data_IF_826132437931
#
_entry.id   IF_826132437931
#
_cell.length_a   1.000
_cell.length_b   1.000
_cell.length_c   1.000
_cell.angle_alpha   90.00
_cell.angle_beta   90.00
_cell.angle_gamma   90.00
#
_symmetry.space_group_name_H-M   'P 1'
#
loop_
_entity.id
_entity.type
_entity.pdbx_description
1 polymer ?
#
# COMPACT_ATOMS: atom_id res chain seq x y z
N UNK A 1 30.18 12.31 27.36
CA UNK A 1 29.49 11.00 27.68
C UNK A 1 27.86 11.41 28.76
N UNK A 2 28.45 12.49 29.96
CA UNK A 2 27.15 12.84 30.67
C UNK A 2 26.03 13.51 29.88
N UNK A 3 26.08 14.30 28.51
CA UNK A 3 24.91 14.91 27.87
C UNK A 3 24.15 13.45 27.38
N UNK A 4 24.71 12.54 26.95
CA UNK A 4 23.64 11.44 26.82
C UNK A 4 22.64 10.81 28.06
N UNK A 5 22.85 10.96 29.21
CA UNK A 5 22.50 10.48 30.54
C UNK A 5 21.24 11.11 30.62
N UNK A 6 20.98 12.18 30.27
CA UNK A 6 19.14 12.83 30.05
C UNK A 6 18.49 11.64 29.37
N UNK A 7 19.44 11.88 28.15
CA UNK A 7 18.57 11.14 26.60
C UNK A 7 18.09 9.19 27.30
N UNK A 8 19.29 8.71 28.03
CA UNK A 8 19.01 7.19 28.46
C UNK A 8 17.84 7.21 29.73
N UNK A 9 17.94 8.21 30.09
CA UNK A 9 16.86 8.53 31.46
C UNK A 9 14.95 8.66 31.11
N UNK A 10 14.90 9.49 30.37
CA UNK A 10 13.91 10.14 29.47
C UNK A 10 13.55 8.60 29.08
N UNK A 11 14.22 8.02 28.05
CA UNK A 11 13.53 6.56 27.36
C UNK A 11 13.16 5.95 28.74
N UNK A 12 14.51 5.30 28.89
CA UNK A 12 13.76 4.39 30.46
C UNK A 12 12.57 4.93 31.01
N UNK A 13 12.32 6.06 31.31
CA UNK A 13 11.66 6.92 31.82
C UNK A 13 10.25 6.45 31.12
N UNK A 14 10.08 6.75 29.89
CA UNK A 14 9.47 6.66 28.77
C UNK A 14 8.44 5.26 29.07
N UNK A 15 9.43 4.45 28.44
CA UNK A 15 9.38 2.95 28.80
C UNK A 15 8.21 2.33 30.12
N UNK A 16 8.85 2.93 31.43
CA UNK A 16 8.02 2.68 32.75
C UNK A 16 6.71 3.19 32.67
N UNK A 17 6.85 4.57 32.19
CA UNK A 17 5.35 5.15 31.69
C UNK A 17 4.34 4.51 31.30
N UNK A 18 4.82 3.57 30.12
CA UNK A 18 3.82 2.83 28.89
C UNK A 18 3.47 1.53 29.96
N UNK A 19 4.70 1.05 30.40
CA UNK A 19 4.36 -0.17 31.63
C UNK A 19 3.28 0.06 32.16
N UNK A 20 3.69 0.74 33.34
CA UNK A 20 2.95 1.19 34.42
C UNK A 20 1.31 1.73 33.93
N UNK A 21 1.30 2.78 32.69
CA UNK A 21 -0.09 3.20 32.43
C UNK A 21 -0.72 1.43 31.93
N UNK A 22 -0.05 0.56 31.08
CA UNK A 22 -0.78 -0.55 30.71
C UNK A 22 -1.02 -1.22 31.84
N UNK A 23 -0.37 -1.74 32.81
CA UNK A 23 -0.74 -2.26 33.87
C UNK A 23 -1.98 -1.73 34.81
N UNK A 24 -1.94 -0.18 34.93
CA UNK A 24 -2.78 0.21 35.59
C UNK A 24 -4.43 0.27 34.47
N UNK A 25 -4.28 0.29 33.42
CA UNK A 25 -5.29 0.00 32.76
C UNK A 25 -6.05 -1.24 32.45
N UNK A 26 -5.32 -2.54 32.90
CA UNK A 26 -5.52 -3.64 33.53
C UNK A 26 -5.99 -3.97 34.05
N UNK A 27 -5.24 -2.97 35.34
CA UNK A 27 -6.00 -4.08 37.04
C UNK A 27 -7.25 -3.25 37.22
N UNK A 28 -7.27 -1.50 36.65
CA UNK A 28 -8.39 -0.62 37.29
C UNK A 28 -9.91 -0.61 36.26
N UNK A 29 -9.44 -1.54 34.73
CA UNK A 29 -10.44 -1.90 33.82
C UNK A 29 -11.13 -2.51 33.95
N UNK A 30 -13.22 -2.67 33.73
CA UNK A 30 -13.97 -3.49 34.03
C UNK A 30 -13.02 -4.70 32.92
N UNK A 31 -12.91 -6.31 33.82
CA UNK A 31 -12.91 -7.22 32.82
C UNK A 31 -13.77 -8.10 32.60
N UNK A 32 -14.60 -7.91 31.30
CA UNK A 32 -15.95 -8.48 30.85
C UNK A 32 -15.76 -8.90 29.21
N UNK A 33 -15.25 -9.88 29.33
CA UNK A 33 -14.65 -10.84 28.04
C UNK A 33 -15.96 -11.18 27.89
N UNK A 34 -16.29 -11.34 26.41
CA UNK A 34 -17.34 -12.06 25.32
C UNK A 34 -17.23 -12.20 23.99
N UNK A 35 -17.54 -13.25 23.52
CA UNK A 35 -17.34 -13.61 22.40
C UNK A 35 -17.25 -12.43 21.09
N UNK A 36 -18.38 -11.65 21.59
CA UNK A 36 -18.46 -10.70 20.24
C UNK A 36 -17.61 -9.93 20.36
N UNK A 37 -16.69 -9.38 21.60
CA UNK A 37 -16.39 -8.32 21.89
C UNK A 37 -14.64 -8.81 21.61
N UNK A 38 -14.27 -10.06 21.54
CA UNK A 38 -13.03 -10.49 20.96
C UNK A 38 -13.28 -11.44 19.77
N UNK A 39 -14.17 -11.17 19.02
CA UNK A 39 -14.50 -11.19 17.40
C UNK A 39 -13.31 -9.94 16.67
N UNK A 40 -13.38 -10.65 15.26
CA UNK A 40 -12.82 -9.59 14.49
C UNK A 40 -14.01 -8.54 14.19
N UNK A 41 -13.67 -7.17 13.78
CA UNK A 41 -14.83 -6.20 13.49
C UNK A 41 -14.96 -6.33 11.59
N UNK A 42 -16.48 -6.86 11.82
CA UNK A 42 -16.30 -6.88 10.38
C UNK A 42 -18.29 -6.47 10.16
N UNK A 43 -18.04 -5.07 10.66
CA UNK A 43 -19.63 -4.89 10.54
C UNK A 43 -20.71 -5.24 11.19
N UNK A 44 -20.58 -6.07 11.98
CA UNK A 44 -21.09 -7.39 13.21
C UNK A 44 -21.77 -8.54 12.04
N UNK A 45 -21.15 -9.06 10.86
CA UNK A 45 -21.24 -9.72 10.42
C UNK A 45 -20.09 -10.66 10.83
N UNK A 46 -20.51 -12.14 10.55
CA UNK A 46 -19.34 -13.14 10.78
C UNK A 46 -18.33 -13.74 9.42
N UNK A 47 -17.17 -13.25 9.85
CA UNK A 47 -16.16 -13.41 8.74
C UNK A 47 -16.26 -14.95 8.00
N UNK A 48 -16.88 -14.56 6.82
CA UNK A 48 -17.09 -15.81 5.88
C UNK A 48 -15.51 -16.06 5.24
N UNK A 49 -15.22 -15.17 4.79
CA UNK A 49 -13.61 -15.25 3.83
C UNK A 49 -12.10 -15.01 4.98
N UNK A 50 -11.13 -15.88 5.05
CA UNK A 50 -10.24 -15.54 5.44
C UNK A 50 -9.27 -14.64 4.16
N UNK A 51 -8.41 -13.89 5.27
CA UNK A 51 -7.70 -12.62 4.88
C UNK A 51 -7.16 -13.45 3.58
N UNK A 52 -6.35 -12.78 2.44
CA UNK A 52 -6.03 -12.69 1.09
C UNK A 52 -4.71 -13.37 1.65
N UNK A 53 -4.35 -14.12 1.76
CA UNK A 53 -2.59 -14.70 2.08
C UNK A 53 -1.45 -14.04 1.16
N UNK A 54 -1.67 -12.80 0.39
CA UNK A 54 -1.05 -12.39 -0.23
C UNK A 54 -1.35 -10.60 -0.08
N UNK A 55 -0.39 -9.97 0.32
CA UNK A 55 -0.79 -8.48 0.24
C UNK A 55 0.52 -7.69 -1.10
N UNK A 56 -0.40 -6.64 -1.74
CA UNK A 56 0.41 -6.57 -2.67
C UNK A 56 1.80 -5.66 -2.56
N UNK A 57 3.03 -6.16 -3.62
CA UNK A 57 4.06 -5.81 -3.64
C UNK A 57 4.58 -4.52 -3.92
N UNK A 58 3.56 -3.45 -4.14
CA UNK A 58 4.08 -1.99 -3.48
C UNK A 58 3.79 -1.65 -2.32
N UNK A 59 3.77 -2.45 -1.36
CA UNK A 59 4.65 -2.38 0.03
C UNK A 59 6.06 -2.46 0.10
N UNK A 60 6.62 -3.20 -0.46
CA UNK A 60 7.94 -4.15 -0.66
C UNK A 60 8.59 -2.63 -1.81
N UNK A 61 7.84 -2.33 -2.71
CA UNK A 61 8.76 -1.86 -4.06
C UNK A 61 8.75 -0.13 -2.78
N UNK A 62 7.89 0.76 -1.96
CA UNK A 62 8.14 2.18 -1.57
C UNK A 62 9.14 1.62 -0.49
N UNK A 63 8.74 0.49 0.43
CA UNK A 63 10.31 -0.35 1.44
C UNK A 63 11.71 0.06 1.31
N UNK A 64 11.71 -0.83 0.05
CA UNK A 64 13.02 -0.57 -0.74
C UNK A 64 13.75 0.78 -0.90
N UNK A 65 12.85 1.34 -1.57
CA UNK A 65 13.11 2.92 -2.11
C UNK A 65 13.20 3.62 -0.93
N UNK A 66 12.29 3.23 0.58
CA UNK A 66 13.08 4.32 1.11
C UNK A 66 14.17 3.94 1.93
N UNK A 67 14.43 2.42 2.34
CA UNK A 67 15.82 2.05 2.40
C UNK A 67 16.13 2.38 1.26
N UNK A 68 16.64 3.09 0.11
CA UNK A 68 17.41 3.33 -0.52
C UNK A 68 18.37 5.00 -0.67
N UNK A 69 16.68 5.88 -0.08
CA UNK A 69 16.88 7.36 0.17
C UNK A 69 17.51 7.55 1.63
N UNK A 70 17.24 6.47 2.37
CA UNK A 70 18.16 6.50 4.08
C UNK A 70 19.25 6.05 3.79
N UNK A 71 19.79 5.47 3.01
CA UNK A 71 21.27 5.03 2.41
C UNK A 71 21.75 6.76 2.04
N UNK A 72 20.71 7.10 1.03
CA UNK A 72 21.59 8.44 0.44
C UNK A 72 22.06 9.29 1.39
N UNK A 73 20.83 9.97 2.32
CA UNK A 73 20.79 10.70 3.52
C UNK A 73 21.87 10.29 4.55
N UNK A 74 21.95 8.77 4.55
CA UNK A 74 23.38 8.30 5.35
C UNK A 74 24.91 9.53 4.54
N UNK A 75 24.66 9.49 3.33
CA UNK A 75 26.16 9.88 2.90
C UNK A 75 25.97 11.73 2.58
N UNK A 76 24.98 12.10 2.31
CA UNK A 76 24.85 13.55 2.43
C UNK A 76 25.29 14.39 4.24
N UNK A 77 24.80 13.20 5.06
CA UNK A 77 25.11 13.92 6.32
C UNK A 77 26.55 14.39 6.97
N UNK A 78 27.70 13.31 6.66
CA UNK A 78 28.79 14.20 6.74
C UNK A 78 29.27 14.96 6.21
N UNK A 79 28.88 15.43 4.79
CA UNK A 79 29.58 16.84 3.77
C UNK A 79 28.40 17.40 4.31
N UNK A 80 27.39 18.02 4.83
CA UNK A 80 26.33 18.61 5.63
C UNK A 80 27.22 19.16 7.01
N UNK A 81 28.28 18.07 7.88
CA UNK A 81 28.60 18.09 8.95
C UNK A 81 29.75 19.15 8.56
N UNK A 82 30.87 18.70 7.89
CA UNK A 82 32.21 18.73 7.41
C UNK A 82 32.35 20.21 5.99
N UNK A 83 30.92 20.73 5.75
CA UNK A 83 31.04 21.42 4.35
C UNK A 83 32.51 22.03 4.10
N UNK A 84 32.85 22.92 5.37
CA UNK A 84 34.29 23.69 5.55
C UNK A 84 35.22 23.26 5.20
N UNK A 85 35.71 21.44 5.57
CA UNK A 85 37.11 20.90 4.85
C UNK A 85 36.40 20.47 3.57
N UNK A 86 36.07 20.10 3.49
CA UNK A 86 35.51 19.33 1.95
C UNK A 86 35.83 20.18 0.89
N UNK A 87 34.87 21.63 0.95
CA UNK A 87 35.05 22.89 0.19
C UNK A 87 33.95 22.49 -0.81
N UNK A 88 34.42 23.17 -2.03
CA UNK A 88 33.91 23.25 -3.58
C UNK A 88 33.67 21.16 -4.13
N UNK A 89 34.75 20.88 -3.51
CA UNK A 89 34.98 18.96 -3.91
C UNK A 89 33.74 18.15 -3.71
N UNK A 90 33.48 18.21 -2.19
CA UNK A 90 32.80 18.04 -1.55
C UNK A 90 31.48 18.32 -1.95
N UNK A 91 30.86 19.43 -2.26
CA UNK A 91 29.64 19.76 -2.61
C UNK A 91 29.42 19.15 -4.59
N UNK A 92 29.95 19.09 -5.48
CA UNK A 92 30.14 18.33 -6.41
C UNK A 92 30.04 17.05 -6.33
N UNK A 93 30.89 16.17 -5.18
CA UNK A 93 30.55 14.59 -4.97
C UNK A 93 29.53 14.51 -4.80
N UNK A 94 29.03 15.49 -3.48
CA UNK A 94 27.10 15.02 -2.84
C UNK A 94 25.98 15.48 -4.23
N UNK A 95 26.31 16.10 -4.86
CA UNK A 95 25.90 16.50 -5.97
C UNK A 95 25.52 15.90 -7.09
N UNK A 96 26.60 15.11 -7.46
CA UNK A 96 26.56 14.57 -8.53
C UNK A 96 26.17 12.80 -8.19
N UNK A 97 25.99 12.61 -6.83
CA UNK A 97 25.98 11.45 -6.01
C UNK A 97 24.07 11.39 -5.98
N UNK A 98 23.66 12.86 -5.45
CA UNK A 98 21.94 12.86 -5.29
C UNK A 98 21.73 12.85 -6.74
N UNK A 99 21.86 13.60 -7.95
CA UNK A 99 21.48 13.45 -8.85
C UNK A 99 21.42 11.99 -9.15
N UNK A 100 22.51 11.31 -9.51
CA UNK A 100 22.26 9.78 -9.66
C UNK A 100 21.11 8.82 -9.22
N UNK A 101 20.79 9.18 -7.90
CA UNK A 101 19.73 8.43 -7.14
C UNK A 101 18.33 9.31 -7.36
N UNK A 102 18.31 10.28 -7.77
CA UNK A 102 17.27 11.05 -7.55
C UNK A 102 16.92 10.82 -9.05
N UNK A 103 17.77 10.84 -10.32
CA UNK A 103 16.98 10.08 -11.48
C UNK A 103 16.69 8.38 -11.49
N UNK A 104 17.36 7.56 -10.64
CA UNK A 104 16.82 6.15 -9.98
C UNK A 104 15.47 6.69 -9.79
N UNK A 105 15.22 7.54 -9.00
CA UNK A 105 13.93 7.60 -8.22
C UNK A 105 12.78 7.92 -9.20
N UNK A 106 12.97 9.08 -10.38
CA UNK A 106 12.09 9.33 -11.11
C UNK A 106 11.69 8.54 -12.31
N UNK A 107 13.22 7.49 -12.63
CA UNK A 107 12.70 6.19 -13.58
C UNK A 107 11.74 5.42 -12.97
N UNK A 108 11.71 5.62 -11.46
CA UNK A 108 10.74 4.01 -10.93
C UNK A 108 9.58 4.75 -10.74
N UNK A 109 9.31 5.97 -10.51
CA UNK A 109 7.93 6.66 -10.31
C UNK A 109 7.25 6.90 -11.52
N UNK A 110 8.12 6.93 -12.80
CA UNK A 110 7.83 7.10 -14.23
C UNK A 110 7.36 5.89 -14.76
N UNK A 111 7.95 4.37 -14.10
CA UNK A 111 7.27 3.37 -14.77
C UNK A 111 6.04 2.38 -13.75
N UNK A 112 5.56 3.31 -12.86
CA UNK A 112 4.30 3.23 -12.51
C UNK A 112 5.35 2.77 -10.84
N UNK A 113 5.83 2.44 -10.76
CA UNK A 113 6.89 1.72 -9.48
C UNK A 113 6.00 1.91 -8.23
N UNK A 114 4.99 3.24 -7.98
CA UNK A 114 4.59 3.96 -7.01
C UNK A 114 2.73 3.50 -7.26
N UNK A 115 2.50 2.76 -8.41
CA UNK A 115 0.95 2.60 -8.30
C UNK A 115 0.37 2.32 -7.22
N UNK A 116 -0.41 2.63 -6.76
CA UNK A 116 -1.53 2.27 -6.13
C UNK A 116 -2.60 2.07 -6.54
N UNK A 117 -3.18 1.30 -7.95
CA UNK A 117 -4.29 1.19 -8.59
C UNK A 117 -4.88 -0.82 -8.62
N UNK A 118 -6.14 -0.89 -8.37
CA UNK A 118 -6.74 -2.38 -8.35
C UNK A 118 -6.15 -2.54 -10.30
N UNK A 119 -5.56 -3.48 -10.32
CA UNK A 119 -5.02 -3.98 -11.47
C UNK A 119 -5.85 -3.81 -12.36
N UNK A 120 -5.57 -2.85 -13.41
CA UNK A 120 -6.35 -2.75 -14.45
C UNK A 120 -6.73 -3.75 -15.79
N UNK A 121 -6.13 -4.61 -15.58
CA UNK A 121 -5.89 -6.53 -16.18
C UNK A 121 -7.33 -6.82 -15.30
N UNK A 122 -9.10 -6.34 -15.57
CA UNK A 122 -9.83 -7.44 -15.27
C UNK A 122 -9.44 -8.57 -16.48
N UNK A 123 -9.26 -9.70 -16.35
CA UNK A 123 -8.86 -10.81 -16.97
C UNK A 123 -10.41 -11.32 -17.78
N UNK A 124 -10.41 -10.57 -18.95
CA UNK A 124 -11.56 -10.87 -19.64
C UNK A 124 -12.09 -12.45 -19.43
N UNK A 125 -13.07 -12.56 -18.66
CA UNK A 125 -13.82 -13.64 -18.78
C UNK A 125 -14.76 -13.58 -20.06
N UNK A 126 -14.84 -13.17 -20.83
CA UNK A 126 -15.61 -12.60 -21.82
C UNK A 126 -15.46 -14.25 -22.96
N UNK A 127 -14.08 -14.30 -23.12
CA UNK A 127 -13.38 -15.66 -23.48
C UNK A 127 -13.86 -17.14 -22.52
N UNK A 128 -14.41 -17.12 -21.22
CA UNK A 128 -14.58 -18.07 -20.62
C UNK A 128 -16.54 -18.19 -20.66
N UNK A 129 -17.28 -16.36 -21.27
CA UNK A 129 -18.53 -16.27 -21.26
C UNK A 129 -19.19 -16.99 -22.70
N UNK A 130 -17.81 -16.95 -23.62
CA UNK A 130 -18.17 -17.70 -25.31
C UNK A 130 -18.41 -19.16 -24.85
N UNK A 131 -18.22 -19.70 -23.94
CA UNK A 131 -18.76 -21.31 -23.19
C UNK A 131 -19.78 -21.54 -23.03
N UNK A 132 -20.89 -20.02 -23.15
CA UNK A 132 -22.23 -20.00 -23.12
C UNK A 132 -23.11 -20.03 -24.57
N UNK A 133 -22.99 -21.14 -24.76
CA UNK A 133 -23.60 -21.61 -25.73
C UNK A 133 -25.05 -21.92 -26.07
N UNK A 134 -25.93 -21.41 -26.41
CA UNK A 134 -28.14 -21.06 -25.96
C UNK A 134 -28.75 -22.30 -26.44
N UNK A 135 -27.62 -23.75 -26.94
CA UNK A 135 -28.12 -24.70 -26.91
C UNK A 135 -28.78 -25.39 -25.68
N UNK A 136 -30.21 -25.76 -26.30
CA UNK A 136 -31.14 -26.35 -24.99
C UNK A 136 -30.23 -27.83 -24.12
N UNK A 137 -30.16 -27.64 -23.12
CA UNK A 137 -29.36 -28.96 -22.46
C UNK A 137 -30.59 -29.62 -21.56
N UNK A 138 -30.78 -31.05 -22.51
CA UNK A 138 -32.48 -31.09 -22.13
C UNK A 138 -32.43 -31.84 -20.47
N UNK A 139 -30.81 -31.62 -20.08
CA UNK A 139 -30.80 -32.40 -18.61
C UNK A 139 -31.15 -31.45 -17.33
N UNK A 140 -31.32 -30.16 -17.59
CA UNK A 140 -31.50 -29.46 -16.27
C UNK A 140 -32.66 -28.79 -15.99
N UNK A 141 -33.60 -28.85 -15.04
CA UNK A 141 -35.29 -28.46 -15.13
C UNK A 141 -34.89 -27.11 -14.34
N UNK A 142 -33.70 -26.24 -14.58
CA UNK A 142 -33.71 -25.09 -14.46
C UNK A 142 -33.76 -24.15 -15.18
N UNK A 143 -35.09 -23.59 -15.33
CA UNK A 143 -35.36 -22.32 -16.26
C UNK A 143 -34.54 -21.07 -15.83
N UNK A 144 -33.44 -20.68 -16.75
CA UNK A 144 -32.55 -19.91 -16.77
C UNK A 144 -33.57 -18.33 -17.43
N UNK A 145 -33.79 -18.17 -16.36
CA UNK A 145 -34.40 -16.44 -16.30
C UNK A 145 -34.06 -15.50 -17.31
N UNK A 146 -34.42 -14.79 -18.01
CA UNK A 146 -33.84 -14.07 -19.59
C UNK A 146 -33.48 -12.66 -18.94
N UNK A 147 -32.21 -12.70 -19.78
CA UNK A 147 -31.59 -11.24 -19.74
C UNK A 147 -32.26 -10.04 -19.93
N UNK A 148 -33.80 -9.92 -20.08
CA UNK A 148 -34.66 -9.09 -20.37
C UNK A 148 -34.36 -7.96 -19.50
N UNK A 149 -33.42 -6.43 -20.34
CA UNK A 149 -33.75 -5.30 -19.84
C UNK A 149 -31.96 -4.68 -19.23
N UNK A 150 -31.09 -5.74 -19.83
CA UNK A 150 -29.94 -5.24 -20.11
C UNK A 150 -29.88 -4.43 -21.37
N UNK A 151 -29.46 -2.95 -20.61
CA UNK A 151 -28.91 -2.16 -22.27
C UNK A 151 -27.74 -2.79 -22.77
N UNK A 152 -27.58 -3.23 -23.92
CA UNK A 152 -26.69 -3.62 -24.73
C UNK A 152 -26.22 -2.59 -24.78
N UNK A 153 -24.77 -1.89 -24.03
CA UNK A 153 -23.98 -0.96 -24.75
C UNK A 153 -23.00 -1.91 -25.78
N UNK A 154 -23.88 -1.61 -26.87
CA UNK A 154 -22.86 -1.99 -27.92
C UNK A 154 -21.98 -0.95 -28.84
N UNK A 155 -20.69 -1.29 -28.27
CA UNK A 155 -19.59 -0.18 -29.04
C UNK A 155 -20.12 0.13 -30.54
N UNK A 156 -20.33 1.34 -31.18
CA UNK A 156 -20.01 1.63 -32.26
C UNK A 156 -21.73 2.47 -32.59
N UNK A 157 -21.38 3.62 -31.92
CA UNK A 157 -22.08 5.27 -33.19
C UNK A 157 -21.27 6.24 -33.45
N UNK A 158 -20.46 6.17 -34.19
CA UNK A 158 -19.45 6.97 -34.95
C UNK A 158 -20.97 8.39 -35.24
N UNK A 159 -20.69 9.28 -35.11
CA UNK A 159 -21.31 10.39 -35.93
C UNK A 159 -20.27 12.18 -35.25
N UNK A 160 -19.55 12.46 -36.61
CA UNK A 160 -19.47 13.59 -36.92
C UNK A 160 -20.09 15.06 -36.87
N UNK A 161 -19.58 16.00 -36.13
CA UNK A 161 -19.98 17.40 -37.31
C UNK A 161 -20.24 18.29 -36.05
N UNK A 162 -20.11 20.15 -36.46
CA UNK A 162 -18.89 20.47 -37.31
C UNK A 162 -18.17 21.42 -36.30
N UNK A 163 -17.05 22.14 -36.75
CA UNK A 163 -16.27 23.03 -36.27
C UNK A 163 -15.94 23.74 -37.42
N UNK A 164 -16.88 25.40 -36.95
CA UNK A 164 -16.10 26.61 -37.63
C UNK A 164 -14.82 27.17 -37.15
#
# INVERSE_FOLDING_TARGET
MGQYLPIVVLMALGIVFGVLSFLASKLLGPSRPSAAKEAPYECGIVPTREPPERFPVSFYIVAMLFIMFDIEIIFVYPYAVSRGELGYYGFWAVLIFSVIFFLTFVYEVARGGLDWGPLQKYRSLSAEAKMVTPERTLTSTVRRVGTEGRLDESPDHESTAPAA
#
